data_IF_748540618268
#
_entry.id   IF_748540618268
#
_cell.length_a   1.000
_cell.length_b   1.000
_cell.length_c   1.000
_cell.angle_alpha   90.00
_cell.angle_beta   90.00
_cell.angle_gamma   90.00
#
_symmetry.space_group_name_H-M   'P 1'
#
loop_
_entity.id
_entity.type
_entity.pdbx_description
1 polymer ?
#
# COMPACT_ATOMS: atom_id res chain seq x y z
N UNK A 1 7.13 32.32 -12.82
CA UNK A 1 7.10 31.28 -11.65
C UNK A 1 6.20 30.57 -10.78
N UNK A 2 5.24 31.36 -11.25
CA UNK A 2 3.82 30.75 -10.85
C UNK A 2 3.45 29.77 -11.73
N UNK A 3 3.07 30.02 -12.73
CA UNK A 3 2.64 28.76 -14.11
C UNK A 3 2.95 27.47 -13.81
N UNK A 4 4.75 27.15 -13.23
CA UNK A 4 5.14 26.14 -13.12
C UNK A 4 4.44 25.16 -11.77
N UNK A 5 4.54 26.03 -11.02
CA UNK A 5 3.72 25.67 -9.58
C UNK A 5 2.19 24.78 -9.78
N UNK A 6 1.57 25.67 -10.67
CA UNK A 6 0.20 25.18 -10.73
C UNK A 6 0.23 24.30 -11.62
N UNK A 7 0.70 23.84 -12.67
CA UNK A 7 1.57 22.07 -13.44
C UNK A 7 1.39 21.43 -12.28
N UNK A 8 2.76 21.44 -11.96
CA UNK A 8 3.13 20.70 -11.13
C UNK A 8 2.04 19.84 -9.98
N UNK A 9 1.29 21.19 -9.39
CA UNK A 9 -0.09 20.68 -8.48
C UNK A 9 -0.92 19.69 -8.96
N UNK A 10 -1.73 20.03 -10.73
CA UNK A 10 -2.54 19.41 -11.38
C UNK A 10 -1.98 17.80 -11.44
N UNK A 11 -0.59 17.80 -12.07
CA UNK A 11 0.35 16.69 -12.19
C UNK A 11 0.34 15.59 -11.13
N UNK A 12 0.19 15.94 -9.92
CA UNK A 12 0.22 15.13 -9.03
C UNK A 12 -0.71 14.79 -7.86
N UNK A 13 -1.83 15.56 -8.06
CA UNK A 13 -3.05 15.78 -7.92
C UNK A 13 -3.87 14.74 -8.89
N UNK A 14 -3.57 14.63 -10.00
CA UNK A 14 -4.28 13.43 -10.91
C UNK A 14 -3.53 12.28 -10.67
N UNK A 15 -2.14 12.08 -10.39
CA UNK A 15 -1.21 10.55 -10.32
C UNK A 15 -2.22 10.08 -8.82
N UNK A 16 -2.36 11.12 -8.02
CA UNK A 16 -3.13 10.34 -6.32
C UNK A 16 -4.13 10.15 -6.72
N UNK A 17 -5.28 11.59 -6.98
CA UNK A 17 -6.56 10.81 -7.19
C UNK A 17 -7.33 9.85 -7.94
N UNK A 18 -6.31 9.69 -9.31
CA UNK A 18 -6.56 8.48 -9.94
C UNK A 18 -5.79 7.02 -9.49
N UNK A 19 -5.58 7.13 -8.21
CA UNK A 19 -5.07 6.20 -7.61
C UNK A 19 -3.13 5.29 -8.74
N UNK A 20 -2.78 6.08 -8.98
CA UNK A 20 -1.64 5.69 -10.21
C UNK A 20 -0.55 5.57 -9.03
N UNK A 21 -0.15 6.98 -7.81
CA UNK A 21 0.75 7.01 -6.90
C UNK A 21 0.88 5.32 -6.48
N UNK A 22 -0.25 5.34 -6.01
CA UNK A 22 -0.64 3.69 -5.28
C UNK A 22 -0.25 2.48 -5.96
N UNK A 23 -0.49 2.41 -7.26
CA UNK A 23 0.24 1.50 -7.86
C UNK A 23 1.48 1.76 -8.42
N UNK A 24 1.98 2.95 -8.32
CA UNK A 24 3.52 2.48 -8.27
C UNK A 24 4.15 2.39 -7.12
N UNK A 25 3.38 2.61 -5.83
CA UNK A 25 4.02 1.92 -4.36
C UNK A 25 4.17 0.65 -4.62
N UNK A 26 2.98 -0.31 -5.11
CA UNK A 26 2.88 -1.64 -5.06
C UNK A 26 3.54 -2.10 -6.16
N UNK A 27 4.08 -1.39 -7.25
CA UNK A 27 5.05 -2.22 -7.86
C UNK A 27 6.56 -1.94 -7.50
N UNK A 28 7.30 -0.79 -7.08
CA UNK A 28 8.00 -0.15 -6.43
C UNK A 28 8.39 -1.96 -5.00
N UNK A 29 7.68 -1.97 -4.05
CA UNK A 29 7.77 -3.10 -3.40
C UNK A 29 7.53 -4.49 -3.77
N UNK A 30 7.25 -4.85 -5.22
CA UNK A 30 7.69 -6.15 -5.86
C UNK A 30 9.64 -5.98 -6.28
N UNK A 31 9.35 -4.94 -6.74
CA UNK A 31 10.92 -4.38 -7.05
C UNK A 31 11.94 -4.64 -5.64
N UNK A 32 11.30 -4.20 -4.79
CA UNK A 32 12.28 -4.09 -3.45
C UNK A 32 12.28 -5.59 -3.07
N UNK A 33 10.89 -6.34 -3.38
CA UNK A 33 11.34 -7.77 -3.05
C UNK A 33 12.08 -8.77 -4.11
N UNK A 34 12.20 -8.21 -5.74
CA UNK A 34 13.11 -8.42 -6.61
C UNK A 34 14.72 -8.43 -6.16
N UNK A 35 15.03 -7.13 -5.97
CA UNK A 35 16.36 -6.93 -5.38
C UNK A 35 17.16 -6.89 -4.02
N UNK A 36 16.27 -7.50 -3.10
CA UNK A 36 16.58 -7.90 -1.69
C UNK A 36 17.30 -9.81 -2.02
N UNK A 37 16.30 -10.27 -3.01
CA UNK A 37 16.31 -11.71 -3.22
C UNK A 37 17.02 -11.94 -4.54
N UNK A 38 17.76 -11.35 -5.07
CA UNK A 38 18.23 -11.47 -6.46
C UNK A 38 17.71 -11.77 -7.58
N UNK A 39 16.06 -11.76 -7.36
CA UNK A 39 15.51 -12.32 -8.75
C UNK A 39 15.58 -11.62 -10.09
N UNK A 40 15.96 -12.56 -11.06
CA UNK A 40 16.52 -11.89 -11.98
C UNK A 40 15.15 -11.27 -13.06
N UNK A 41 15.31 -10.01 -13.41
CA UNK A 41 14.37 -9.44 -14.52
C UNK A 41 14.67 -10.82 -15.92
N UNK A 42 13.46 -10.98 -15.76
CA UNK A 42 12.65 -11.87 -17.13
C UNK A 42 11.58 -11.61 -17.54
N UNK A 43 10.95 -12.17 -18.53
CA UNK A 43 9.49 -11.80 -19.30
C UNK A 43 8.66 -12.37 -17.77
N UNK A 44 8.47 -13.27 -17.17
CA UNK A 44 7.83 -13.61 -16.34
C UNK A 44 7.42 -12.98 -15.00
N UNK A 45 8.43 -12.49 -14.30
CA UNK A 45 8.90 -11.33 -13.15
C UNK A 45 8.16 -9.81 -14.04
N UNK A 46 8.83 -9.53 -14.95
CA UNK A 46 8.27 -8.06 -15.30
C UNK A 46 6.62 -7.99 -15.60
N UNK A 47 6.41 -8.84 -16.23
CA UNK A 47 4.85 -9.52 -16.05
C UNK A 47 3.91 -9.38 -14.48
N UNK A 48 4.90 -10.09 -13.90
CA UNK A 48 4.15 -10.11 -12.37
C UNK A 48 3.91 -8.61 -11.97
N UNK A 49 5.37 -7.81 -12.24
CA UNK A 49 5.33 -6.26 -12.14
C UNK A 49 4.30 -5.74 -12.62
N UNK A 50 3.95 -5.45 -13.70
CA UNK A 50 2.83 -4.83 -14.48
C UNK A 50 1.86 -4.79 -14.00
N UNK A 51 1.15 -6.58 -13.60
CA UNK A 51 0.28 -7.38 -13.02
C UNK A 51 -0.27 -6.54 -11.62
N UNK A 52 1.16 -6.58 -10.98
CA UNK A 52 0.61 -5.92 -9.82
C UNK A 52 0.39 -4.13 -9.55
N UNK A 53 1.02 -3.73 -10.38
CA UNK A 53 0.26 -1.82 -11.03
C UNK A 53 -1.03 -2.21 -11.43
N UNK A 54 -1.34 -2.85 -12.40
CA UNK A 54 -2.67 -2.87 -13.29
C UNK A 54 -3.41 -3.47 -12.14
N UNK A 55 -3.08 -4.35 -11.34
CA UNK A 55 -4.63 -5.42 -10.23
C UNK A 55 -4.40 -3.78 -9.00
N UNK A 56 -3.77 -3.22 -8.53
CA UNK A 56 -3.58 -2.60 -7.49
C UNK A 56 -4.08 -1.20 -8.04
N UNK A 57 -4.09 -0.37 -9.62
CA UNK A 57 -4.57 0.49 -9.52
C UNK A 57 -6.20 0.35 -10.01
N UNK A 58 -7.01 -1.52 -10.94
CA UNK A 58 -7.81 -1.02 -10.43
C UNK A 58 -8.80 -1.80 -9.27
N UNK A 59 -7.86 -2.29 -8.60
CA UNK A 59 -8.83 -2.63 -7.28
C UNK A 59 -9.03 -1.17 -6.45
N UNK A 60 -8.34 -0.33 -6.31
CA UNK A 60 -8.47 1.04 -5.83
C UNK A 60 -9.48 2.00 -6.35
N UNK A 61 -9.26 2.32 -7.78
CA UNK A 61 -10.29 2.82 -8.63
C UNK A 61 -11.89 1.96 -8.47
N UNK A 62 -11.78 0.73 -8.44
CA UNK A 62 -13.25 0.06 -7.96
C UNK A 62 -13.84 0.49 -6.62
N UNK A 63 -13.10 0.18 -5.40
CA UNK A 63 -13.40 0.37 -4.39
C UNK A 63 -13.89 2.27 -4.19
N UNK A 64 -13.09 2.75 -4.86
CA UNK A 64 -12.96 4.18 -4.98
C UNK A 64 -14.68 4.67 -5.69
N UNK A 65 -15.02 3.89 -6.38
CA UNK A 65 -15.96 4.05 -7.31
C UNK A 65 -17.22 3.50 -6.34
N UNK A 66 -17.23 2.24 -5.91
CA UNK A 66 -17.87 2.05 -5.45
C UNK A 66 -18.62 2.40 -3.78
N UNK A 67 -17.47 3.27 -3.51
CA UNK A 67 -17.90 4.04 -2.00
C UNK A 67 -18.85 5.70 -2.15
N UNK A 68 -18.54 6.39 -3.92
CA UNK A 68 -18.46 7.07 -4.36
C UNK A 68 -20.50 6.92 -4.63
N UNK A 69 -20.36 6.15 -5.05
CA UNK A 69 -22.16 5.93 -5.35
C UNK A 69 -22.48 5.30 -4.61
N UNK A 70 -22.06 4.66 -2.66
CA UNK A 70 -22.68 4.53 -1.69
C UNK A 70 -22.74 5.34 -0.63
N UNK A 71 -22.07 6.24 -0.43
CA UNK A 71 -21.68 6.83 1.06
C UNK A 71 -21.66 8.02 0.62
N UNK A 72 -22.07 9.08 -0.01
CA UNK A 72 -22.11 10.62 -0.43
C UNK A 72 -20.85 11.09 -0.25
N UNK A 73 -19.58 10.53 -0.46
CA UNK A 73 -18.60 11.32 -0.05
C UNK A 73 -18.28 12.13 -1.02
N UNK A 74 -18.36 13.79 -0.37
CA UNK A 74 -18.21 14.86 -1.17
C UNK A 74 -16.50 15.96 -0.92
N UNK A 75 -15.58 14.72 -1.00
CA UNK A 75 -13.96 15.18 -1.09
C UNK A 75 -13.89 15.85 -2.46
N UNK A 76 -13.02 16.63 -2.23
CA UNK A 76 -12.53 17.36 -3.08
C UNK A 76 -11.64 16.18 -4.27
N UNK A 77 -11.17 15.14 -3.95
CA UNK A 77 -11.17 13.70 -5.04
C UNK A 77 -12.10 13.28 -5.52
N UNK A 78 -13.01 12.90 -4.69
CA UNK A 78 -14.39 12.79 -5.65
C UNK A 78 -14.96 12.98 -6.39
N UNK A 79 -15.02 14.70 -6.30
CA UNK A 79 -15.44 15.55 -7.23
C UNK A 79 -14.94 15.23 -8.16
N UNK A 80 -13.62 15.27 -8.31
CA UNK A 80 -12.38 15.00 -9.58
C UNK A 80 -12.61 13.99 -10.03
N UNK A 81 -13.01 12.77 -9.46
CA UNK A 81 -13.11 11.61 -9.84
C UNK A 81 -14.54 11.50 -10.36
N UNK A 82 -15.34 12.16 -10.39
CA UNK A 82 -16.54 12.25 -10.90
C UNK A 82 -16.72 13.08 -12.26
N UNK A 83 -15.74 14.20 -12.32
CA UNK A 83 -15.61 14.53 -13.47
C UNK A 83 -14.95 14.06 -15.05
N UNK A 84 -13.85 13.28 -14.37
CA UNK A 84 -13.04 11.68 -15.25
C UNK A 84 -13.86 10.51 -15.61
N UNK A 85 -14.76 10.37 -14.33
CA UNK A 85 -15.35 9.52 -14.54
C UNK A 85 -15.40 8.45 -16.06
N UNK A 86 -15.72 8.61 -17.08
CA UNK A 86 -15.63 8.43 -18.28
C UNK A 86 -13.97 7.43 -18.50
N UNK A 87 -12.92 8.55 -18.38
CA UNK A 87 -12.04 8.26 -18.43
C UNK A 87 -11.30 7.04 -17.89
N UNK A 88 -11.36 7.35 -16.48
CA UNK A 88 -11.35 6.10 -15.60
C UNK A 88 -12.15 4.85 -15.77
N UNK A 89 -13.28 5.11 -16.18
CA UNK A 89 -14.40 3.82 -16.87
C UNK A 89 -12.99 3.10 -17.97
N UNK A 90 -13.03 3.67 -18.78
CA UNK A 90 -11.93 3.07 -20.05
C UNK A 90 -10.85 2.09 -19.40
N UNK A 91 -9.77 3.13 -18.44
CA UNK A 91 -8.88 3.12 -18.16
C UNK A 91 -9.17 1.38 -17.23
N UNK A 92 -9.93 1.39 -16.47
CA UNK A 92 -10.07 -0.05 -16.07
C UNK A 92 -10.75 -1.48 -16.96
N UNK A 93 -11.21 -0.45 -17.20
CA UNK A 93 -11.80 -1.64 -18.59
C UNK A 93 -10.58 -2.10 -19.30
N UNK A 94 -9.39 -1.20 -19.25
CA UNK A 94 -8.08 -1.51 -20.06
C UNK A 94 -7.11 -2.28 -19.25
N UNK A 95 -7.65 -1.97 -18.44
CA UNK A 95 -6.31 -2.77 -16.70
C UNK A 95 -7.15 -4.00 -16.64
N UNK A 96 -8.53 -4.01 -16.36
CA UNK A 96 -9.05 -5.55 -16.31
C UNK A 96 -8.70 -6.11 -17.06
N UNK A 97 -8.57 -6.14 -18.73
CA UNK A 97 -8.12 -7.34 -19.63
C UNK A 97 -7.01 -7.74 -20.02
N UNK A 98 -6.16 -6.63 -19.34
CA UNK A 98 -4.53 -6.62 -19.45
C UNK A 98 -4.05 -7.44 -18.07
N UNK A 99 -4.65 -7.26 -17.03
CA UNK A 99 -4.36 -8.12 -15.83
C UNK A 99 -5.06 -9.74 -16.19
N UNK A 100 -6.37 -9.42 -16.77
CA UNK A 100 -6.23 -11.07 -17.56
C UNK A 100 -5.24 -11.95 -18.32
N UNK A 101 -4.71 -11.35 -19.11
CA UNK A 101 -3.81 -11.29 -20.37
C UNK A 101 -2.79 -11.71 -19.55
N UNK A 102 -2.08 -10.73 -18.34
CA UNK A 102 -1.06 -11.39 -17.70
C UNK A 102 -0.98 -12.64 -17.16
N UNK A 103 -2.10 -12.98 -16.30
CA UNK A 103 -2.11 -14.17 -15.25
C UNK A 103 -1.48 -15.73 -16.09
N UNK A 104 -1.68 -15.37 -17.48
CA UNK A 104 -1.80 -16.75 -18.31
C UNK A 104 0.34 -16.92 -17.98
N UNK A 105 1.16 -15.77 -17.42
CA UNK A 105 2.46 -15.67 -17.03
C UNK A 105 2.35 -16.10 -15.67
N UNK A 106 2.22 -16.29 -14.95
CA UNK A 106 1.83 -16.83 -13.21
C UNK A 106 1.26 -18.30 -13.27
N UNK A 107 1.74 -18.86 -11.94
CA UNK A 107 1.76 -19.55 -12.16
C UNK A 107 0.25 -20.08 -10.87
N UNK A 108 -0.40 -21.40 -11.06
CA UNK A 108 -1.19 -21.28 -10.60
C UNK A 108 -1.80 -21.41 -9.35
N UNK A 109 -0.61 -21.43 -8.49
CA UNK A 109 -0.43 -21.38 -6.97
C UNK A 109 -0.64 -19.77 -6.51
N UNK A 110 0.08 -19.02 -7.55
CA UNK A 110 0.15 -17.59 -7.40
C UNK A 110 -1.47 -16.96 -7.62
N UNK A 111 -1.49 -17.70 -8.70
CA UNK A 111 -2.73 -17.12 -9.26
C UNK A 111 -4.11 -17.21 -8.33
N UNK A 112 -3.92 -18.65 -7.78
CA UNK A 112 -5.27 -19.14 -6.37
C UNK A 112 -4.71 -17.66 -5.19
N UNK A 113 -3.58 -17.56 -4.72
CA UNK A 113 -3.12 -16.46 -3.60
C UNK A 113 -3.60 -15.13 -4.20
N UNK A 114 -3.52 -14.61 -4.90
CA UNK A 114 -3.99 -13.89 -5.76
C UNK A 114 -5.29 -13.50 -5.64
N UNK A 115 -6.29 -14.93 -6.49
CA UNK A 115 -7.57 -14.19 -6.23
C UNK A 115 -8.51 -13.94 -4.82
N UNK A 116 -7.92 -15.05 -3.81
CA UNK A 116 -7.61 -14.53 -2.20
C UNK A 116 -7.68 -13.69 -1.79
N UNK A 117 -6.27 -13.04 -2.31
CA UNK A 117 -6.43 -11.74 -1.99
C UNK A 117 -7.40 -10.53 -2.21
N UNK A 118 -7.90 -10.65 -3.63
CA UNK A 118 -8.81 -9.65 -4.19
C UNK A 118 -9.78 -10.16 -3.36
N UNK A 119 -10.37 -11.42 -3.29
CA UNK A 119 -11.43 -11.67 -2.77
C UNK A 119 -11.67 -10.56 -1.15
N UNK A 120 -10.51 -10.71 -0.56
CA UNK A 120 -10.35 -10.26 0.97
C UNK A 120 -10.34 -8.26 0.75
N UNK A 121 -10.18 -7.81 -0.44
CA UNK A 121 -9.93 -6.75 -1.15
C UNK A 121 -11.10 -6.22 -1.13
N UNK A 122 -11.93 -7.00 -1.96
CA UNK A 122 -13.20 -6.93 -2.01
C UNK A 122 -14.69 -6.55 -1.61
N UNK A 123 -14.16 -7.76 -0.46
CA UNK A 123 -15.19 -7.82 1.30
C UNK A 123 -14.76 -6.48 2.34
N UNK A 124 -13.47 -5.90 2.13
CA UNK A 124 -13.33 -4.82 2.51
C UNK A 124 -14.04 -3.63 2.97
N UNK A 125 -14.96 -3.91 1.54
CA UNK A 125 -15.62 -2.29 1.14
C UNK A 125 -16.76 -3.02 1.03
N UNK A 126 -17.00 -4.30 0.64
CA UNK A 126 -18.53 -4.35 -0.44
C UNK A 126 -19.57 -4.88 0.83
N UNK A 127 -21.03 -4.34 0.91
CA UNK A 127 -21.56 -4.81 1.41
C UNK A 127 -22.50 -6.21 1.48
N UNK A 128 -22.56 -7.18 2.05
CA UNK A 128 -23.13 -7.19 3.93
C UNK A 128 -21.86 -6.74 4.59
N UNK A 129 -20.77 -7.62 4.03
CA UNK A 129 -19.25 -7.96 4.97
C UNK A 129 -18.55 -6.84 5.03
N UNK A 130 -18.65 -5.82 4.74
CA UNK A 130 -17.88 -4.38 4.94
C UNK A 130 -16.43 -4.74 6.07
N UNK A 131 -15.38 -5.34 5.80
CA UNK A 131 -14.25 -5.54 7.05
C UNK A 131 -14.24 -4.48 7.60
N UNK A 132 -14.07 -2.97 6.54
CA UNK A 132 -13.83 -1.65 7.10
C UNK A 132 -14.01 -1.01 8.36
N UNK A 133 -15.54 -2.04 8.56
CA UNK A 133 -16.02 -1.66 9.74
C UNK A 133 -15.07 -2.30 11.25
N UNK A 134 -14.76 -3.16 11.01
CA UNK A 134 -14.03 -4.11 12.06
C UNK A 134 -12.40 -2.63 12.00
N UNK A 135 -12.30 -1.95 13.17
CA UNK A 135 -11.69 -0.84 12.97
C UNK A 135 -10.33 -1.24 13.43
N UNK A 136 -9.92 -2.31 13.91
CA UNK A 136 -9.30 -2.83 14.87
C UNK A 136 -8.35 -3.98 13.78
N UNK A 137 -9.00 -4.54 12.65
CA UNK A 137 -8.40 -5.42 12.05
C UNK A 137 -7.89 -4.99 11.20
N UNK A 138 -9.03 -3.58 10.27
CA UNK A 138 -8.59 -2.94 9.33
C UNK A 138 -6.93 -3.05 9.07
N UNK A 139 -6.04 -2.00 9.61
CA UNK A 139 -4.37 -1.62 9.09
C UNK A 139 -3.82 -3.05 8.93
N UNK A 140 -4.19 -4.39 10.06
CA UNK A 140 -3.70 -5.52 9.72
C UNK A 140 -4.33 -6.22 8.15
N UNK A 141 -5.40 -6.23 7.63
CA UNK A 141 -6.13 -6.77 6.88
C UNK A 141 -5.68 -6.40 5.84
N UNK A 142 -5.21 -5.26 5.79
CA UNK A 142 -4.86 -4.04 4.43
C UNK A 142 -3.44 -4.55 4.12
N UNK A 143 -2.22 -4.66 5.28
CA UNK A 143 -1.00 -4.81 5.51
C UNK A 143 -0.70 -6.23 4.96
N UNK A 144 -1.62 -7.45 4.95
CA UNK A 144 -1.58 -8.47 5.03
C UNK A 144 -1.70 -8.46 3.23
N UNK A 145 -2.44 -8.16 2.68
CA UNK A 145 -3.18 -8.29 1.64
C UNK A 145 -1.80 -7.53 0.74
N UNK A 146 -1.39 -6.50 1.18
CA UNK A 146 -0.31 -6.06 0.23
C UNK A 146 1.23 -6.85 0.50
N UNK A 147 1.71 -7.25 2.12
CA UNK A 147 2.62 -8.55 1.64
C UNK A 147 2.32 -9.30 0.95
N UNK A 148 1.41 -10.30 1.10
CA UNK A 148 0.98 -11.38 -0.04
C UNK A 148 1.10 -11.02 -1.03
N UNK A 149 0.79 -10.03 -1.75
CA UNK A 149 1.17 -9.51 -2.91
C UNK A 149 2.49 -8.72 -3.57
N UNK A 150 2.92 -7.89 -2.14
CA UNK A 150 4.40 -7.48 -3.07
C UNK A 150 5.56 -8.16 -2.65
N UNK A 151 5.49 -9.58 -1.48
CA UNK A 151 6.67 -9.79 -0.92
C UNK A 151 6.57 -11.42 -1.46
N UNK A 152 5.00 -11.88 -0.67
CA UNK A 152 5.12 -13.38 -1.11
C UNK A 152 5.38 -13.65 -1.99
N UNK A 153 4.16 -13.76 -2.83
CA UNK A 153 3.91 -14.08 -4.37
C UNK A 153 4.89 -13.93 -4.93
N UNK A 154 5.44 -12.96 -5.13
CA UNK A 154 7.16 -13.18 -6.09
C UNK A 154 8.03 -14.27 -4.83
N UNK A 155 8.33 -14.35 -3.74
CA UNK A 155 8.91 -15.48 -3.43
C UNK A 155 8.72 -16.68 -4.03
N UNK A 156 7.36 -16.90 -3.55
CA UNK A 156 6.65 -18.79 -3.77
C UNK A 156 6.87 -18.80 -5.75
N UNK A 157 6.44 -17.69 -6.39
CA UNK A 157 6.88 -17.53 -8.37
C UNK A 157 8.55 -18.14 -8.19
N UNK A 158 9.63 -17.80 -7.85
CA UNK A 158 10.76 -17.88 -7.57
C UNK A 158 11.53 -19.01 -6.38
N UNK A 159 10.52 -19.84 -5.86
CA UNK A 159 10.91 -20.57 -5.25
C UNK A 159 11.68 -19.99 -4.09
N UNK A 160 11.82 -19.31 -3.37
CA UNK A 160 12.58 -18.49 -2.62
C UNK A 160 11.94 -18.26 -1.11
N UNK A 161 10.82 -19.03 -0.50
CA UNK A 161 10.42 -19.39 0.61
C UNK A 161 11.17 -20.37 1.47
N UNK A 162 11.81 -19.20 2.01
CA UNK A 162 12.96 -20.04 2.92
C UNK A 162 12.40 -19.17 4.76
N UNK A 163 13.18 -19.66 5.64
CA UNK A 163 12.98 -19.32 6.76
C UNK A 163 13.77 -17.69 7.10
N UNK A 164 14.64 -17.08 6.67
CA UNK A 164 15.23 -15.50 6.34
C UNK A 164 14.05 -15.24 5.59
N UNK A 165 13.36 -15.73 4.09
CA UNK A 165 12.15 -14.82 3.64
C UNK A 165 10.95 -14.53 4.56
N UNK A 166 11.04 -15.52 5.40
CA UNK A 166 9.69 -14.84 6.34
C UNK A 166 9.99 -13.65 7.50
N UNK A 167 11.19 -14.03 7.70
CA UNK A 167 11.54 -12.58 8.54
C UNK A 167 11.64 -11.52 7.41
N UNK A 168 11.79 -11.44 5.90
CA UNK A 168 11.78 -10.05 5.71
C UNK A 168 10.19 -9.81 5.28
N UNK A 169 9.11 -11.16 5.25
CA UNK A 169 7.67 -10.93 5.08
C UNK A 169 7.03 -10.16 6.85
N UNK A 170 7.17 -10.82 7.56
CA UNK A 170 7.45 -10.15 8.77
C UNK A 170 7.56 -8.72 8.83
N UNK A 171 8.90 -8.55 8.32
CA UNK A 171 9.67 -6.79 8.87
C UNK A 171 8.66 -5.85 7.53
N UNK A 172 7.94 -6.17 6.67
CA UNK A 172 7.19 -5.94 5.33
C UNK A 172 6.06 -5.72 6.08
N UNK A 173 4.93 -6.68 6.80
CA UNK A 173 3.76 -6.41 6.89
C UNK A 173 3.92 -5.73 8.76
N UNK A 174 4.97 -5.71 9.59
CA UNK A 174 4.84 -4.45 10.43
C UNK A 174 5.09 -3.27 9.76
N UNK A 175 6.07 -2.84 9.04
CA UNK A 175 6.08 -1.54 8.58
C UNK A 175 4.90 -1.02 7.81
N UNK A 176 4.15 -1.79 6.69
CA UNK A 176 3.07 -1.65 6.37
C UNK A 176 1.80 -1.30 7.12
N UNK A 177 1.93 -2.03 8.05
CA UNK A 177 1.25 -1.84 9.57
C UNK A 177 1.54 -0.43 10.48
N UNK A 178 2.53 -0.05 10.34
CA UNK A 178 3.00 1.29 10.55
C UNK A 178 1.97 2.15 9.35
N UNK A 179 2.22 2.21 8.55
CA UNK A 179 1.51 2.84 7.22
C UNK A 179 0.23 3.14 6.83
N UNK A 180 -0.74 2.09 7.85
CA UNK A 180 -2.21 1.64 7.42
C UNK A 180 -2.46 2.50 8.56
N UNK A 181 -2.04 2.50 10.00
CA UNK A 181 -1.91 3.00 11.35
C UNK A 181 -2.00 4.37 11.01
N UNK A 182 -1.41 5.06 10.46
CA UNK A 182 -0.51 6.89 10.30
C UNK A 182 -1.98 7.17 9.42
N UNK A 183 -2.87 6.17 8.33
CA UNK A 183 -3.92 6.57 7.87
C UNK A 183 -5.16 6.85 8.82
N UNK A 184 -5.23 5.84 9.49
CA UNK A 184 -6.15 5.82 10.54
C UNK A 184 -6.46 6.97 11.36
N UNK A 185 -5.35 7.73 11.53
CA UNK A 185 -5.03 9.29 12.14
C UNK A 185 -5.96 10.24 11.28
N UNK A 186 -5.39 10.01 9.94
CA UNK A 186 -6.31 10.92 9.00
C UNK A 186 -7.75 10.53 8.72
N UNK A 187 -7.95 9.36 8.72
CA UNK A 187 -9.77 8.78 8.37
C UNK A 187 -10.45 8.95 10.07
N UNK A 188 -9.88 9.36 11.69
CA UNK A 188 -10.38 9.41 12.73
C UNK A 188 -11.86 10.03 12.86
N UNK A 189 -12.21 11.34 12.50
CA UNK A 189 -13.16 11.80 12.53
C UNK A 189 -14.32 11.27 11.10
N UNK A 190 -14.07 10.75 10.03
CA UNK A 190 -14.78 10.04 9.09
C UNK A 190 -15.27 8.74 9.53
N UNK A 191 -14.23 7.96 10.09
CA UNK A 191 -14.20 6.29 11.11
C UNK A 191 -15.28 7.01 12.96
N UNK A 192 -15.13 7.65 12.95
CA UNK A 192 -16.23 7.90 14.45
C UNK A 192 -17.24 8.12 13.89
N UNK A 193 -17.53 8.58 12.99
CA UNK A 193 -18.91 9.50 12.32
C UNK A 193 -19.53 7.69 11.45
N UNK A 194 -19.07 7.07 11.05
CA UNK A 194 -19.36 5.61 10.19
C UNK A 194 -19.51 4.89 11.82
N UNK A 195 -19.30 5.16 12.58
CA UNK A 195 -19.05 4.23 13.69
C UNK A 195 -18.27 2.95 13.61
N UNK A 196 -16.63 3.26 13.43
CA UNK A 196 -15.87 2.77 13.01
C UNK A 196 -15.20 2.54 13.97
N UNK A 197 -14.64 1.70 15.15
CA UNK A 197 -14.11 1.75 16.39
C UNK A 197 -12.21 0.89 15.95
N UNK A 198 -11.53 2.49 15.29
CA UNK A 198 -10.35 2.56 15.61
C UNK A 198 -9.35 2.63 16.70
N UNK A 199 -8.27 2.07 16.80
CA UNK A 199 -7.29 2.76 17.93
C UNK A 199 -7.44 3.79 18.34
N UNK A 200 -7.65 4.74 16.57
CA UNK A 200 -7.22 6.28 17.34
C UNK A 200 -8.38 6.28 17.84
N UNK A 201 -9.99 6.82 17.38
CA UNK A 201 -10.91 7.11 17.85
C UNK A 201 -11.00 6.16 19.70
N UNK A 202 -10.80 4.99 19.73
CA UNK A 202 -11.13 4.45 21.38
C UNK A 202 -9.89 4.78 22.28
N UNK A 203 -9.06 5.01 22.12
CA UNK A 203 -7.55 4.95 22.62
C UNK A 203 -6.51 6.65 22.53
N UNK A 204 -7.29 7.17 21.43
CA UNK A 204 -6.79 8.39 21.14
C UNK A 204 -5.31 8.30 20.15
N UNK A 205 -4.53 9.30 19.78
CA UNK A 205 -3.40 9.35 18.49
C UNK A 205 -2.29 8.66 19.46
N UNK A 206 -2.41 9.33 20.78
CA UNK A 206 -1.11 8.88 21.07
C UNK A 206 -0.76 7.40 21.39
N UNK A 207 -2.11 6.75 21.97
CA UNK A 207 -1.85 5.31 22.24
C UNK A 207 -1.59 4.60 20.29
N UNK A 208 -2.64 5.22 19.58
CA UNK A 208 -2.18 4.83 17.95
C UNK A 208 -0.72 4.94 17.85
N UNK A 209 -0.35 5.90 17.84
CA UNK A 209 1.40 6.19 17.94
C UNK A 209 2.38 5.36 18.71
N UNK A 210 1.88 5.14 19.62
CA UNK A 210 2.61 3.45 20.60
C UNK A 210 2.73 2.52 19.93
N UNK A 211 1.42 2.17 19.46
CA UNK A 211 1.33 0.98 18.70
C UNK A 211 2.51 0.76 17.44
N UNK A 212 2.22 1.88 16.77
CA UNK A 212 2.87 2.64 15.74
C UNK A 212 4.65 2.14 15.95
N UNK A 213 5.41 2.89 16.88
CA UNK A 213 6.56 2.46 17.91
C UNK A 213 6.77 1.19 17.78
N UNK A 214 5.99 0.33 18.42
CA UNK A 214 6.35 -1.40 18.74
C UNK A 214 6.43 -1.90 17.46
N UNK A 215 5.74 -1.43 16.31
CA UNK A 215 5.68 -2.33 15.17
C UNK A 215 6.90 -1.91 14.10
N UNK A 216 7.44 -0.69 14.56
CA UNK A 216 8.64 -0.12 13.89
C UNK A 216 9.94 -1.09 14.19
N UNK A 217 9.78 -1.42 16.15
CA UNK A 217 10.58 -2.17 16.67
C UNK A 217 10.50 -3.58 16.09
N UNK A 218 9.69 -4.25 16.31
CA UNK A 218 9.40 -5.65 16.12
C UNK A 218 9.83 -5.65 13.69
N UNK A 219 9.52 -4.75 13.13
CA UNK A 219 9.92 -4.42 11.51
C UNK A 219 11.19 -4.82 11.76
N UNK A 220 12.31 -3.61 12.83
CA UNK A 220 13.07 -3.87 12.53
C UNK A 220 14.69 -5.15 13.55
N UNK A 221 13.87 -5.56 14.25
CA UNK A 221 13.99 -6.75 14.92
C UNK A 221 14.13 -8.04 13.75
N UNK A 222 12.79 -7.96 13.09
CA UNK A 222 12.73 -9.48 12.05
C UNK A 222 13.97 -8.79 10.50
N UNK A 223 14.25 -7.78 10.79
CA UNK A 223 14.83 -7.39 9.58
C UNK A 223 16.52 -7.67 9.83
N UNK A 224 16.80 -7.54 11.41
CA UNK A 224 18.16 -7.98 11.67
C UNK A 224 18.40 -9.36 11.72
N UNK A 225 17.05 -10.46 11.55
CA UNK A 225 16.99 -11.48 11.46
C UNK A 225 16.98 -12.14 10.06
N UNK A 226 16.58 -11.62 8.99
CA UNK A 226 16.49 -11.30 7.71
C UNK A 226 18.09 -11.47 7.46
N UNK A 227 18.80 -10.53 7.63
CA UNK A 227 20.24 -10.38 6.65
C UNK A 227 21.25 -9.47 8.22
N UNK A 228 22.29 -10.03 7.73
CA UNK A 228 23.70 -9.66 8.33
C UNK A 228 24.32 -8.72 7.71
N UNK A 229 24.04 -8.58 6.00
CA UNK A 229 24.60 -7.55 5.34
C UNK A 229 24.24 -6.48 6.21
N UNK A 230 25.96 -5.44 6.45
CA UNK A 230 25.62 -4.26 6.93
C UNK A 230 25.26 -2.81 6.49
N UNK A 231 25.66 -3.41 4.82
CA UNK A 231 24.77 -2.41 3.96
C UNK A 231 23.51 -2.29 4.24
N UNK A 232 22.75 -3.25 4.24
CA UNK A 232 21.28 -3.45 3.97
C UNK A 232 20.77 -2.67 5.39
N UNK A 233 21.56 -3.46 6.94
CA UNK A 233 21.11 -3.06 7.81
C UNK A 233 20.80 -1.35 8.41
N UNK A 234 22.40 -0.69 8.10
CA UNK A 234 22.31 0.56 8.04
C UNK A 234 21.07 1.34 7.30
N UNK A 235 20.50 1.08 5.89
CA UNK A 235 19.42 1.43 5.35
C UNK A 235 18.31 1.43 6.13
N UNK A 236 17.96 -0.05 6.36
CA UNK A 236 17.01 -0.47 7.63
C UNK A 236 16.60 0.52 8.69
N UNK A 237 17.86 1.19 9.07
CA UNK A 237 17.71 1.80 10.47
C UNK A 237 17.53 3.22 9.62
N UNK A 238 18.01 3.63 9.08
CA UNK A 238 17.80 4.80 8.44
C UNK A 238 16.63 5.24 8.13
N UNK A 239 16.23 4.33 7.15
CA UNK A 239 14.70 4.53 6.65
C UNK A 239 13.60 4.46 7.96
N UNK A 240 13.85 3.46 8.93
CA UNK A 240 12.96 3.34 10.90
C UNK A 240 13.03 4.77 11.21
N UNK A 241 14.37 5.44 11.33
CA UNK A 241 14.32 6.61 11.68
C UNK A 241 13.40 7.88 10.94
N UNK A 242 13.70 7.20 9.62
CA UNK A 242 12.40 8.79 8.83
C UNK A 242 11.39 8.13 9.06
N UNK A 243 10.85 7.05 8.99
CA UNK A 243 9.55 6.36 10.06
C UNK A 243 8.68 7.23 11.47
N UNK A 244 9.99 6.93 11.93
CA UNK A 244 9.78 7.11 13.52
C UNK A 244 9.36 8.97 13.16
N UNK A 245 10.12 10.07 12.79
CA UNK A 245 9.96 11.05 12.03
C UNK A 245 8.42 11.71 11.93
N UNK A 246 8.69 10.44 10.97
CA UNK A 246 7.25 10.81 10.54
C UNK A 246 5.82 10.31 11.32
N UNK A 247 6.16 9.88 12.13
CA UNK A 247 5.12 8.97 13.33
C UNK A 247 4.60 10.41 13.96
N UNK A 248 5.91 10.70 14.80
CA UNK A 248 6.03 12.08 15.57
C UNK A 248 5.06 13.67 15.07
N UNK A 249 5.90 13.34 13.27
CA UNK A 249 5.09 14.45 13.00
C UNK A 249 3.62 14.15 12.35
N UNK A 250 3.11 13.34 12.39
CA UNK A 250 1.35 13.14 11.84
C UNK A 250 0.77 13.31 12.82
N UNK A 251 -0.27 14.18 12.48
CA UNK A 251 -1.39 14.53 13.50
C UNK A 251 -2.47 14.89 12.30
N UNK A 252 -3.85 14.77 12.76
CA UNK A 252 -5.39 14.63 12.51
C UNK A 252 -5.29 16.16 11.29
N UNK A 253 -4.71 17.70 11.76
CA UNK A 253 -4.58 18.78 10.94
C UNK A 253 -3.80 18.46 9.50
N UNK A 254 -3.11 17.82 9.19
CA UNK A 254 -2.48 17.26 8.38
C UNK A 254 -3.19 17.05 6.94
N UNK A 255 -2.49 17.89 5.71
CA UNK A 255 -3.42 17.94 4.78
C UNK A 255 -3.62 16.11 4.29
N UNK A 256 -4.72 16.09 3.49
CA UNK A 256 -4.65 15.05 2.93
C UNK A 256 -3.33 14.54 1.53
N UNK A 257 -2.94 15.11 1.24
CA UNK A 257 -1.80 15.05 0.21
C UNK A 257 -0.37 14.57 0.64
N UNK A 258 -0.40 15.25 2.05
CA UNK A 258 0.68 14.40 3.21
C UNK A 258 0.53 13.33 3.54
N UNK A 259 -0.61 12.39 3.30
CA UNK A 259 -0.77 11.18 3.47
C UNK A 259 -0.61 10.87 2.17
N UNK A 260 -1.48 11.25 1.12
CA UNK A 260 -1.26 10.10 0.26
C UNK A 260 0.34 10.27 -0.80
N UNK A 261 1.01 11.44 -0.42
CA UNK A 261 2.44 11.60 -1.14
C UNK A 261 3.57 10.90 -0.32
N UNK A 262 3.58 11.58 1.45
CA UNK A 262 4.68 11.61 2.24
C UNK A 262 4.52 9.77 2.17
N UNK A 263 3.32 9.77 3.01
CA UNK A 263 3.05 8.04 3.88
C UNK A 263 3.38 6.99 2.60
N UNK A 264 2.32 7.59 1.79
CA UNK A 264 2.41 6.23 0.51
C UNK A 264 3.90 6.16 0.22
N UNK A 265 4.49 7.29 0.15
CA UNK A 265 6.02 7.68 -0.66
C UNK A 265 6.87 6.53 0.34
N UNK A 266 6.36 6.65 1.91
CA UNK A 266 7.86 5.72 2.16
C UNK A 266 8.25 4.75 1.61
N UNK A 267 7.28 4.36 1.20
CA UNK A 267 7.27 3.13 0.20
C UNK A 267 7.96 2.74 -0.82
N UNK A 268 8.26 3.74 -2.04
CA UNK A 268 8.71 3.99 -2.72
C UNK A 268 10.35 4.51 -2.17
N UNK A 269 10.55 5.31 -1.14
CA UNK A 269 11.71 5.64 -0.63
C UNK A 269 12.54 4.38 -0.13
N UNK A 270 11.75 3.72 0.74
CA UNK A 270 12.06 2.14 0.88
C UNK A 270 13.22 1.43 -0.78
N UNK A 271 12.36 1.15 -1.35
CA UNK A 271 12.89 0.50 -2.46
C UNK A 271 14.06 1.39 -2.78
N UNK A 272 13.96 2.42 -3.08
CA UNK A 272 15.06 3.43 -3.64
C UNK A 272 16.20 3.84 -2.65
N UNK A 273 16.29 3.37 -1.24
CA UNK A 273 17.37 3.29 -0.48
C UNK A 273 17.97 1.65 -0.89
N UNK A 274 16.84 0.94 -1.10
CA UNK A 274 17.95 -0.11 -1.17
C UNK A 274 18.12 -0.26 -2.74
N UNK A 275 18.19 0.43 -3.62
CA UNK A 275 18.42 0.22 -4.97
C UNK A 275 19.80 1.20 -5.03
N UNK A 276 20.29 1.83 -4.06
CA UNK A 276 21.13 2.92 -3.89
C UNK A 276 22.46 1.68 -3.65
N UNK A 277 22.40 0.58 -2.91
CA UNK A 277 23.10 -0.38 -2.82
C UNK A 277 23.34 -1.05 -4.13
#
# INVERSE_FOLDING_TARGET
MQTNSFISNSIIKTLVYANVFIAICAFAQVELTYHLFSIPANFANNSYLLFIFLSTYLQYNMQRGYMINNENVHSERSLWLLKHKKLLMYSIVASLISVMFLCNNLSWTSIGIMIGAEIVSTLYYLKPFNLRRHGYIKPFLISSVWVISCSLVPLIENQLVTKLSIWFVASQFCFISVLCLLFDIKDGESDYLAGVNTYVNKFGVNIAKLICFAFVAVSVGCFFLFTTDIYFIVFAVILNLLVIATILLTNENRDSLYFYLWIDGLLVLQTLFYWCL
#
